data_IF_775824734687
#
_entry.id   IF_775824734687
#
_cell.length_a   1.000
_cell.length_b   1.000
_cell.length_c   1.000
_cell.angle_alpha   90.00
_cell.angle_beta   90.00
_cell.angle_gamma   90.00
#
_symmetry.space_group_name_H-M   'P 1'
#
loop_
_entity.id
_entity.type
_entity.pdbx_description
1 polymer ?
#
# COMPACT_ATOMS: atom_id res chain seq x y z
N UNK A 1 -20.86 -13.41 7.79
CA UNK A 1 -19.33 -13.53 8.02
C UNK A 1 -18.16 -12.57 7.67
N UNK A 2 -18.22 -11.94 6.55
CA UNK A 2 -17.75 -11.97 5.41
C UNK A 2 -17.20 -9.93 5.84
N UNK A 3 -18.47 -9.48 6.27
CA UNK A 3 -18.43 -8.18 6.39
C UNK A 3 -17.42 -7.73 7.16
N UNK A 4 -17.52 -8.09 8.37
CA UNK A 4 -16.42 -8.35 9.45
C UNK A 4 -14.58 -8.18 8.87
N UNK A 5 -14.61 -9.05 8.42
CA UNK A 5 -13.19 -9.43 7.46
C UNK A 5 -12.77 -8.31 6.46
N UNK A 6 -13.62 -8.14 5.75
CA UNK A 6 -13.55 -6.94 4.78
C UNK A 6 -13.54 -5.59 5.86
N UNK A 7 -13.68 -5.33 6.87
CA UNK A 7 -14.01 -4.42 7.51
C UNK A 7 -12.47 -4.39 8.21
N UNK A 8 -12.05 -5.07 8.62
CA UNK A 8 -10.40 -5.51 9.05
C UNK A 8 -9.37 -5.01 7.84
N UNK A 9 -9.71 -5.80 7.03
CA UNK A 9 -8.86 -5.81 5.51
C UNK A 9 -8.35 -3.92 5.19
N UNK A 10 -9.90 -3.27 5.40
CA UNK A 10 -9.96 -2.10 5.00
C UNK A 10 -8.77 -1.29 6.19
N UNK A 11 -9.02 -1.65 7.13
CA UNK A 11 -8.56 -1.00 7.87
C UNK A 11 -6.91 -0.99 8.14
N UNK A 12 -6.33 -2.25 8.21
CA UNK A 12 -5.01 -2.31 7.77
C UNK A 12 -4.45 -1.42 6.65
N UNK A 13 -5.28 -1.52 5.51
CA UNK A 13 -4.59 -0.60 4.51
C UNK A 13 -4.51 0.88 4.79
N UNK A 14 -5.33 0.93 5.19
CA UNK A 14 -5.69 2.48 5.52
C UNK A 14 -4.14 2.76 6.78
N UNK A 15 -4.07 1.91 7.63
CA UNK A 15 -2.72 2.08 8.73
C UNK A 15 -1.27 2.07 7.60
N UNK A 16 -1.38 0.92 6.57
CA UNK A 16 -0.07 1.08 5.72
C UNK A 16 0.09 2.36 4.88
N UNK A 17 -1.29 3.03 4.54
CA UNK A 17 -1.07 4.28 3.74
C UNK A 17 -0.61 5.47 4.68
N UNK A 18 -1.17 5.56 5.79
CA UNK A 18 -0.51 6.35 6.82
C UNK A 18 0.62 6.32 6.73
N UNK A 19 1.38 5.23 7.10
CA UNK A 19 2.74 4.85 7.46
C UNK A 19 3.70 5.31 5.81
N UNK A 20 2.89 5.21 4.57
CA UNK A 20 3.67 5.82 3.38
C UNK A 20 3.62 6.91 3.33
N UNK A 21 2.43 7.63 3.83
CA UNK A 21 2.19 8.85 3.76
C UNK A 21 3.77 10.10 5.03
N UNK A 22 3.42 8.99 6.08
CA UNK A 22 4.29 9.52 7.12
C UNK A 22 5.81 9.62 6.54
N UNK A 23 6.63 8.08 6.32
CA UNK A 23 7.54 7.92 5.32
C UNK A 23 8.34 9.06 4.54
N UNK A 24 7.27 8.65 3.21
CA UNK A 24 7.79 9.74 2.02
C UNK A 24 7.73 11.05 2.72
N UNK A 25 7.53 11.78 3.86
CA UNK A 25 7.44 13.20 3.79
C UNK A 25 9.07 13.25 3.61
N UNK A 26 9.64 12.49 4.37
CA UNK A 26 11.58 12.80 5.02
C UNK A 26 12.32 11.81 3.66
N UNK A 27 12.02 11.93 2.76
CA UNK A 27 12.52 11.41 1.06
C UNK A 27 13.34 12.56 0.69
N UNK A 28 14.68 12.19 0.35
CA UNK A 28 15.48 13.03 -0.20
C UNK A 28 14.37 13.83 -2.07
N UNK A 29 14.44 14.75 -2.46
CA UNK A 29 13.86 15.57 -3.53
C UNK A 29 13.62 14.99 -4.50
N UNK A 30 14.62 14.08 -5.15
CA UNK A 30 15.12 13.39 -6.33
C UNK A 30 13.97 11.82 -5.93
N UNK A 31 13.45 11.54 -5.24
CA UNK A 31 12.78 10.04 -4.61
C UNK A 31 11.63 10.74 -4.42
N UNK A 32 11.27 11.85 -3.72
CA UNK A 32 9.93 11.99 -3.56
C UNK A 32 9.02 12.33 -4.44
N UNK A 33 9.25 12.97 -5.53
CA UNK A 33 8.16 13.19 -6.54
C UNK A 33 8.26 12.20 -7.99
N UNK A 34 8.77 11.14 -7.13
CA UNK A 34 9.15 9.78 -8.27
C UNK A 34 8.47 8.72 -7.18
N UNK A 35 9.00 7.81 -6.59
CA UNK A 35 8.92 6.99 -5.50
C UNK A 35 8.24 7.36 -4.50
N UNK A 36 8.10 8.44 -3.97
CA UNK A 36 7.46 8.91 -2.70
C UNK A 36 6.06 9.46 -3.40
N UNK A 37 5.57 9.32 -4.96
CA UNK A 37 4.57 9.72 -5.24
C UNK A 37 3.98 8.33 -5.64
N UNK A 38 4.87 7.30 -6.42
CA UNK A 38 4.22 6.46 -6.87
C UNK A 38 3.55 5.50 -5.55
N UNK A 39 4.36 5.09 -4.22
CA UNK A 39 3.67 4.61 -3.35
C UNK A 39 2.47 4.95 -2.77
N UNK A 40 2.25 6.30 -2.89
CA UNK A 40 1.47 7.06 -2.38
C UNK A 40 0.05 6.32 -2.98
N UNK A 41 0.21 6.80 -4.49
CA UNK A 41 -0.82 6.49 -5.79
C UNK A 41 -1.42 4.87 -5.40
N UNK A 42 -0.21 3.90 -5.65
CA UNK A 42 -0.24 2.43 -5.13
C UNK A 42 -1.12 2.10 -4.12
N UNK A 43 -0.53 2.95 -2.69
CA UNK A 43 -1.67 2.77 -1.49
C UNK A 43 -2.82 3.09 -1.79
N UNK A 44 -3.20 4.11 -2.23
CA UNK A 44 -4.74 4.46 -2.66
C UNK A 44 -5.10 3.28 -3.25
N UNK A 45 -4.54 2.87 -4.70
CA UNK A 45 -5.24 1.73 -5.59
C UNK A 45 -5.59 0.63 -4.85
N UNK A 46 -4.68 0.19 -3.76
CA UNK A 46 -5.29 -0.74 -3.14
C UNK A 46 -6.51 -0.87 -1.88
N UNK A 47 -7.06 0.50 -1.13
CA UNK A 47 -7.92 0.78 -1.04
C UNK A 47 -9.32 0.92 -2.33
N UNK A 48 -9.14 1.54 -2.79
CA UNK A 48 -9.79 1.37 -4.21
C UNK A 48 -10.50 0.00 -4.55
N UNK A 49 -9.27 -1.09 -4.62
CA UNK A 49 -9.41 -2.10 -5.08
C UNK A 49 -10.59 -3.23 -4.03
N UNK A 50 -10.32 -2.66 -2.60
CA UNK A 50 -10.72 -3.45 -1.12
C UNK A 50 -12.40 -2.83 -1.43
N UNK A 51 -12.28 -1.33 -1.76
CA UNK A 51 -14.09 -0.82 -1.92
C UNK A 51 -15.04 -1.45 -2.62
N UNK A 52 -14.05 -1.68 -4.24
CA UNK A 52 -14.48 -2.52 -5.14
C UNK A 52 -15.09 -3.76 -5.01
N UNK A 53 -14.39 -4.59 -3.81
CA UNK A 53 -14.22 -6.25 -4.02
C UNK A 53 -15.82 -6.15 -2.65
N UNK A 54 -15.90 -5.21 -1.67
CA UNK A 54 -16.96 -5.10 -0.73
C UNK A 54 -18.18 -4.61 -1.93
N UNK A 55 -18.36 -3.84 -1.89
CA UNK A 55 -19.09 -3.43 -3.54
C UNK A 55 -20.21 -4.31 -4.37
N UNK A 56 -18.89 -5.29 -4.96
CA UNK A 56 -19.38 -6.08 -6.06
C UNK A 56 -19.91 -7.53 -5.54
N UNK A 57 -20.98 -8.22 -6.26
CA UNK A 57 -20.91 -9.70 -6.73
C UNK A 57 -20.33 -10.58 -6.07
N UNK A 58 -19.25 -10.37 -7.24
CA UNK A 58 -18.11 -10.73 -7.60
C UNK A 58 -16.87 -10.29 -6.97
N UNK A 59 -16.31 -11.09 -5.74
CA UNK A 59 -15.30 -10.07 -5.10
C UNK A 59 -13.79 -10.68 -5.73
N UNK A 60 -13.71 -11.76 -6.48
CA UNK A 60 -12.23 -12.60 -6.80
C UNK A 60 -11.47 -11.73 -7.53
N UNK A 61 -12.09 -11.11 -8.73
CA UNK A 61 -11.08 -10.36 -9.30
C UNK A 61 -10.75 -9.24 -9.06
N UNK A 62 -11.50 -8.23 -8.02
CA UNK A 62 -10.97 -7.46 -6.81
C UNK A 62 -10.16 -7.55 -6.38
N UNK A 63 -10.03 -8.60 -5.48
CA UNK A 63 -9.19 -9.33 -4.38
C UNK A 63 -7.99 -9.89 -5.43
N UNK A 64 -7.94 -10.78 -6.66
CA UNK A 64 -6.72 -10.68 -7.48
C UNK A 64 -5.72 -9.58 -7.76
N UNK A 65 -6.61 -8.49 -8.47
CA UNK A 65 -5.72 -7.39 -8.74
C UNK A 65 -5.77 -6.85 -7.23
N UNK A 66 -6.07 -6.87 -6.26
CA UNK A 66 -5.64 -6.04 -4.35
C UNK A 66 -3.97 -6.69 -4.55
N UNK A 67 -4.01 -8.37 -4.36
CA UNK A 67 -2.97 -8.66 -4.68
C UNK A 67 -1.53 -8.67 -5.33
N UNK A 68 -2.35 -8.58 -6.78
CA UNK A 68 -0.73 -8.36 -7.10
C UNK A 68 -0.55 -6.67 -7.23
N UNK A 69 -1.41 -5.72 -6.75
CA UNK A 69 -0.71 -4.55 -6.24
C UNK A 69 0.02 -3.98 -5.21
N UNK A 70 -0.84 -5.09 -4.35
CA UNK A 70 0.19 -4.95 -2.82
C UNK A 70 1.42 -5.64 -2.66
N UNK A 71 1.74 -6.41 -4.24
CA UNK A 71 3.24 -7.20 -4.53
C UNK A 71 4.01 -6.25 -5.46
N UNK A 72 3.53 -5.75 -5.96
CA UNK A 72 4.13 -4.37 -6.03
C UNK A 72 4.45 -3.34 -5.68
N UNK A 73 3.26 -3.06 -4.36
CA UNK A 73 3.68 -2.46 -3.03
C UNK A 73 4.81 -2.52 -2.54
N UNK A 74 4.99 -3.88 -2.28
CA UNK A 74 5.84 -4.37 -1.21
C UNK A 74 7.13 -4.38 -1.99
N UNK A 75 7.88 -4.68 -3.71
CA UNK A 75 8.52 -4.21 -4.02
C UNK A 75 8.94 -2.47 -4.26
N UNK A 76 8.12 -1.60 -4.56
CA UNK A 76 8.78 -0.47 -3.96
C UNK A 76 8.78 0.02 -2.74
N UNK A 77 8.62 -0.83 -1.97
CA UNK A 77 9.29 -0.54 -0.61
C UNK A 77 10.38 -0.91 -0.72
N UNK A 78 10.62 -2.14 -0.56
CA UNK A 78 12.12 -2.76 -0.71
C UNK A 78 12.99 -2.33 -1.19
N UNK A 79 12.46 -1.52 -2.97
CA UNK A 79 13.65 -0.61 -3.70
C UNK A 79 14.16 0.82 -2.61
N UNK A 80 12.79 1.45 -1.79
CA UNK A 80 12.95 2.39 -0.88
C UNK A 80 14.24 1.99 0.05
N UNK A 81 14.13 0.62 0.64
CA UNK A 81 15.64 0.18 1.72
C UNK A 81 16.48 0.11 0.77
N UNK A 82 16.59 -0.57 -0.37
CA UNK A 82 17.91 -1.07 -1.07
C UNK A 82 18.42 0.31 -1.60
N UNK A 83 18.01 1.14 -2.21
CA UNK A 83 18.43 2.82 -2.45
C UNK A 83 18.70 2.79 -1.37
N UNK A 84 18.27 2.82 0.28
CA UNK A 84 19.00 3.78 1.07
C UNK A 84 18.03 5.11 1.73
N UNK A 85 16.68 5.37 0.89
CA UNK A 85 15.85 6.32 1.49
C UNK A 85 15.15 6.00 2.37
N UNK A 86 14.95 5.10 2.86
CA UNK A 86 14.47 4.45 4.12
C UNK A 86 15.70 3.92 5.29
N UNK A 87 15.36 4.68 6.12
CA UNK A 87 16.50 4.02 6.82
C UNK A 87 15.96 2.88 7.76
N UNK A 88 16.55 1.38 7.93
CA UNK A 88 15.89 0.42 8.77
C UNK A 88 15.99 0.62 9.94
N UNK A 89 15.35 1.28 10.79
CA UNK A 89 14.75 1.12 12.41
C UNK A 89 13.44 1.04 12.66
N UNK A 90 12.44 0.53 11.43
CA UNK A 90 11.05 0.22 11.33
C UNK A 90 10.78 -0.59 10.62
N UNK A 91 11.37 -2.03 10.44
CA UNK A 91 10.57 -3.28 9.56
C UNK A 91 11.12 -4.22 10.76
N UNK A 92 9.80 -4.34 11.58
CA UNK A 92 9.68 -5.45 12.04
C UNK A 92 9.14 -6.53 11.25
N UNK A 93 9.94 -7.81 11.07
CA UNK A 93 9.44 -8.90 9.73
C UNK A 93 8.37 -9.39 10.83
#
# INVERSE_FOLDING_TARGET
MALQYDLLVFKQVYQVILKIFEYTKDFPKEYKLTLGQDLKMDGLQLVRSIYKANKSNGKWEYLESFLDKFELLKLEICLCVDLKILSIKKQAV
#
